data_IF_244544013615
#
_entry.id   IF_244544013615
#
_cell.length_a   1.000
_cell.length_b   1.000
_cell.length_c   1.000
_cell.angle_alpha   90.00
_cell.angle_beta   90.00
_cell.angle_gamma   90.00
#
_symmetry.space_group_name_H-M   'P 1'
#
loop_
_entity.id
_entity.type
_entity.pdbx_description
1 polymer ?
#
# COMPACT_ATOMS: atom_id res chain seq x y z
N UNK A 1 -20.23 21.47 -13.43
CA UNK A 1 -19.99 20.47 -12.79
C UNK A 1 -21.21 19.58 -13.58
N UNK A 2 -21.42 18.83 -14.68
CA UNK A 2 -22.14 17.89 -14.95
C UNK A 2 -21.70 16.36 -14.10
N UNK A 3 -22.90 15.84 -13.76
CA UNK A 3 -22.95 14.43 -13.00
C UNK A 3 -23.36 13.45 -14.09
N UNK A 4 -22.50 12.37 -14.53
CA UNK A 4 -22.29 11.59 -15.43
C UNK A 4 -23.10 10.30 -14.56
N UNK A 5 -24.18 9.52 -14.55
CA UNK A 5 -24.28 8.59 -14.46
C UNK A 5 -24.00 7.23 -15.16
N UNK A 6 -22.53 6.43 -14.62
CA UNK A 6 -22.42 5.45 -15.59
C UNK A 6 -23.16 4.41 -15.31
N UNK A 7 -23.44 3.99 -17.32
CA UNK A 7 -24.44 3.05 -17.12
C UNK A 7 -23.72 1.83 -16.69
N UNK A 8 -24.53 0.59 -18.00
CA UNK A 8 -23.27 -0.87 -18.25
C UNK A 8 -22.22 -0.32 -18.75
N UNK A 9 -21.97 0.84 -19.31
CA UNK A 9 -20.98 1.02 -20.34
C UNK A 9 -20.30 2.68 -20.77
N UNK A 10 -19.40 3.11 -20.26
CA UNK A 10 -18.80 4.81 -20.25
C UNK A 10 -17.95 4.60 -21.81
N UNK A 11 -18.51 5.78 -22.54
CA UNK A 11 -17.70 5.80 -24.16
C UNK A 11 -16.55 6.47 -23.57
N UNK A 12 -14.96 6.33 -24.71
CA UNK A 12 -14.29 7.11 -24.77
C UNK A 12 -15.02 8.66 -24.78
N UNK A 13 -14.21 9.31 -23.74
CA UNK A 13 -14.57 10.66 -23.64
C UNK A 13 -13.94 11.57 -22.77
N UNK A 14 -14.08 13.39 -22.11
CA UNK A 14 -13.57 13.72 -21.04
C UNK A 14 -15.11 13.76 -19.98
N UNK A 15 -14.98 13.86 -18.70
CA UNK A 15 -15.92 13.58 -17.86
C UNK A 15 -15.73 14.51 -17.07
N UNK A 16 -16.74 15.59 -16.28
CA UNK A 16 -16.11 16.46 -14.82
C UNK A 16 -16.46 15.06 -14.01
N UNK A 17 -17.80 14.51 -13.96
CA UNK A 17 -17.95 13.55 -12.77
C UNK A 17 -18.83 11.97 -13.51
N UNK A 18 -18.08 11.10 -13.04
CA UNK A 18 -18.65 9.94 -13.65
C UNK A 18 -19.39 8.58 -11.92
N UNK A 19 -19.92 9.00 -12.08
CA UNK A 19 -20.65 8.04 -10.61
C UNK A 19 -21.12 6.63 -10.88
N UNK A 20 -20.03 5.87 -10.65
CA UNK A 20 -20.42 4.19 -10.97
C UNK A 20 -21.47 3.29 -9.84
N UNK A 21 -22.70 3.40 -10.10
CA UNK A 21 -23.39 3.12 -8.90
C UNK A 21 -23.58 1.28 -8.83
N UNK A 22 -23.34 1.01 -10.70
CA UNK A 22 -23.92 -0.36 -11.10
C UNK A 22 -22.45 -1.07 -11.53
N UNK A 23 -22.40 -2.40 -11.58
CA UNK A 23 -21.35 -2.99 -12.43
C UNK A 23 -20.96 -2.28 -13.67
N UNK A 24 -19.99 -1.56 -14.44
CA UNK A 24 -19.49 -1.42 -15.63
C UNK A 24 -18.71 -1.15 -16.15
N UNK A 25 -18.41 -0.58 -17.82
CA UNK A 25 -17.27 -1.28 -17.79
C UNK A 25 -16.87 0.17 -18.83
N UNK A 26 -16.13 0.57 -18.45
CA UNK A 26 -15.03 1.67 -19.62
C UNK A 26 -14.50 1.87 -20.88
N UNK A 27 -14.79 2.29 -22.12
CA UNK A 27 -14.12 2.24 -22.90
C UNK A 27 -12.47 2.40 -22.65
N UNK A 28 -11.52 2.27 -23.88
CA UNK A 28 -10.22 3.06 -23.80
C UNK A 28 -9.92 4.57 -23.71
N UNK A 29 -9.71 5.26 -23.21
CA UNK A 29 -9.71 6.97 -23.12
C UNK A 29 -10.41 7.40 -22.30
N UNK A 30 -11.72 7.01 -21.71
CA UNK A 30 -12.02 8.12 -20.33
C UNK A 30 -11.52 8.71 -19.23
N UNK A 31 -11.30 10.16 -19.22
CA UNK A 31 -10.88 11.09 -19.04
C UNK A 31 -11.81 11.56 -17.98
N UNK A 32 -11.80 11.54 -16.69
CA UNK A 32 -12.68 12.10 -15.80
C UNK A 32 -12.00 13.29 -14.95
N UNK A 33 -12.64 14.28 -14.18
CA UNK A 33 -12.22 14.99 -12.90
C UNK A 33 -12.17 13.92 -11.81
N UNK A 34 -13.42 13.84 -11.72
CA UNK A 34 -14.27 12.73 -10.68
C UNK A 34 -14.39 11.42 -11.04
N UNK A 35 -14.25 10.24 -10.46
CA UNK A 35 -14.88 9.18 -10.78
C UNK A 35 -15.81 8.63 -9.20
N UNK A 36 -16.59 8.43 -8.61
CA UNK A 36 -17.00 7.77 -7.95
C UNK A 36 -17.46 6.47 -8.19
N UNK A 37 -16.80 5.41 -7.68
CA UNK A 37 -17.02 3.93 -7.86
C UNK A 37 -17.29 3.15 -6.59
N UNK A 38 -19.40 3.06 -6.66
CA UNK A 38 -19.65 2.43 -5.44
C UNK A 38 -19.89 0.84 -5.22
N UNK A 39 -19.82 0.15 -7.11
CA UNK A 39 -19.84 -1.40 -7.16
C UNK A 39 -18.75 -1.72 -8.20
N UNK A 40 -18.62 -2.72 -9.45
CA UNK A 40 -17.48 -3.40 -9.88
C UNK A 40 -17.62 -2.25 -11.16
N UNK A 41 -16.38 -2.17 -11.19
CA UNK A 41 -15.64 -1.09 -12.26
C UNK A 41 -14.86 -2.06 -13.25
N UNK A 42 -14.75 -2.00 -14.23
CA UNK A 42 -13.56 -2.72 -15.09
C UNK A 42 -13.21 -1.81 -16.10
N UNK A 43 -11.90 -1.21 -16.30
CA UNK A 43 -11.53 -0.53 -17.48
C UNK A 43 -9.99 -1.16 -17.72
N UNK A 44 -10.25 -0.77 -19.17
CA UNK A 44 -8.49 -0.89 -19.92
C UNK A 44 -8.09 -0.29 -18.86
N UNK A 45 -7.95 1.51 -19.10
CA UNK A 45 -6.81 1.99 -18.54
C UNK A 45 -8.12 3.41 -17.22
N UNK A 46 -7.66 3.96 -16.74
CA UNK A 46 -8.06 4.97 -15.81
C UNK A 46 -7.30 6.12 -15.72
N UNK A 47 -7.69 7.00 -16.55
CA UNK A 47 -7.65 8.38 -16.33
C UNK A 47 -8.13 9.35 -15.71
N UNK A 48 -7.36 10.15 -14.66
CA UNK A 48 -8.13 11.52 -14.35
C UNK A 48 -7.91 12.04 -13.56
N UNK A 49 -8.32 12.84 -12.35
CA UNK A 49 -7.85 13.87 -11.30
C UNK A 49 -8.19 12.90 -10.03
N UNK A 50 -9.60 12.63 -9.36
CA UNK A 50 -9.89 12.17 -8.63
C UNK A 50 -10.86 10.67 -8.74
N UNK A 51 -10.00 9.39 -7.88
CA UNK A 51 -11.03 8.32 -8.46
C UNK A 51 -11.54 8.11 -6.43
N UNK A 52 -12.58 8.01 -6.18
CA UNK A 52 -12.83 7.52 -5.25
C UNK A 52 -13.71 6.32 -5.15
N UNK A 53 -12.88 4.92 -3.85
CA UNK A 53 -13.71 4.09 -4.39
C UNK A 53 -14.60 3.72 -2.98
N UNK A 54 -16.34 3.10 -2.85
CA UNK A 54 -16.81 3.42 -1.64
C UNK A 54 -17.18 1.82 -2.19
N UNK A 55 -16.60 1.26 -1.58
CA UNK A 55 -16.06 -0.45 -1.13
C UNK A 55 -16.26 -1.45 -2.56
N UNK A 56 -15.94 -0.53 -3.39
CA UNK A 56 -16.11 -1.03 -4.81
C UNK A 56 -15.23 -2.17 -5.23
N UNK A 57 -15.14 -3.00 -6.33
CA UNK A 57 -14.27 -3.62 -6.93
C UNK A 57 -13.53 -3.32 -8.03
N UNK A 58 -12.43 -2.46 -8.25
CA UNK A 58 -12.19 -1.59 -9.55
C UNK A 58 -10.99 -2.95 -10.23
N UNK A 59 -11.20 -3.14 -11.28
CA UNK A 59 -10.17 -3.53 -12.25
C UNK A 59 -9.92 -3.32 -13.27
N UNK A 60 -8.28 -2.83 -13.67
CA UNK A 60 -8.03 -1.78 -14.22
C UNK A 60 -6.97 -3.15 -14.83
N UNK A 61 -6.69 -3.35 -16.39
CA UNK A 61 -6.07 -4.67 -17.08
C UNK A 61 -4.99 -3.64 -17.25
N UNK A 62 -4.52 -2.24 -17.43
CA UNK A 62 -3.49 -1.20 -17.89
C UNK A 62 -3.32 -0.06 -16.80
N UNK A 63 -2.75 0.45 -17.23
CA UNK A 63 -2.33 1.78 -16.56
C UNK A 63 -3.78 1.80 -15.53
N UNK A 64 -3.23 3.09 -14.58
CA UNK A 64 -4.29 4.23 -13.81
C UNK A 64 -3.21 5.05 -13.49
N UNK A 65 -3.73 6.38 -13.86
CA UNK A 65 -3.31 7.59 -13.72
C UNK A 65 -3.97 8.61 -13.59
N UNK A 66 -3.94 8.90 -12.02
CA UNK A 66 -5.00 9.46 -11.50
C UNK A 66 -4.05 10.90 -10.37
N UNK A 67 -4.52 11.95 -10.50
CA UNK A 67 -3.39 12.46 -9.45
C UNK A 67 -4.03 11.77 -7.59
N UNK A 68 -5.28 11.51 -7.26
CA UNK A 68 -6.14 11.21 -5.98
C UNK A 68 -6.37 9.72 -6.29
N UNK A 69 -6.27 8.79 -5.50
CA UNK A 69 -6.67 7.99 -4.94
C UNK A 69 -6.94 7.50 -3.91
N UNK A 70 -8.54 7.50 -3.18
CA UNK A 70 -9.28 7.43 -2.01
C UNK A 70 -10.40 6.08 -2.03
N UNK A 71 -10.78 5.66 -0.80
CA UNK A 71 -11.62 5.18 -0.43
C UNK A 71 -11.50 3.81 -0.12
N UNK A 72 -12.43 2.91 -0.39
CA UNK A 72 -12.35 1.57 0.15
C UNK A 72 -12.95 0.25 -0.80
N UNK A 73 -12.71 -1.00 -0.51
CA UNK A 73 -12.88 -1.92 -1.37
C UNK A 73 -11.23 -2.66 -1.89
N UNK A 74 -11.31 -2.99 -2.97
CA UNK A 74 -10.45 -3.81 -3.80
C UNK A 74 -10.15 -2.87 -5.41
N UNK A 75 -8.94 -2.52 -5.22
CA UNK A 75 -8.14 -2.02 -6.45
C UNK A 75 -7.10 -2.78 -7.22
N UNK A 76 -7.56 -3.28 -8.16
CA UNK A 76 -6.40 -4.25 -8.83
C UNK A 76 -6.35 -3.80 -10.19
N UNK A 77 -4.82 -3.57 -10.64
CA UNK A 77 -4.09 -2.82 -11.78
C UNK A 77 -3.00 -3.91 -12.20
N UNK A 78 -3.32 -4.15 -13.11
CA UNK A 78 -2.40 -5.29 -13.81
C UNK A 78 -0.94 -4.24 -14.64
N UNK A 79 -1.11 -2.91 -14.93
CA UNK A 79 -0.45 -1.86 -15.37
C UNK A 79 0.36 -1.22 -14.08
N UNK A 80 0.77 0.05 -14.53
CA UNK A 80 1.37 0.68 -13.42
C UNK A 80 0.57 1.50 -12.72
N UNK A 81 0.48 2.02 -11.47
CA UNK A 81 -0.10 3.27 -10.41
C UNK A 81 0.63 4.13 -10.41
N UNK A 82 0.00 4.82 -11.20
CA UNK A 82 0.80 6.66 -10.74
C UNK A 82 -0.68 7.69 -10.47
N UNK A 83 0.17 8.45 -8.97
CA UNK A 83 -0.83 9.33 -8.40
C UNK A 83 0.14 10.06 -7.79
N UNK A 84 -0.81 11.02 -6.99
CA UNK A 84 0.19 11.95 -6.32
C UNK A 84 -0.13 12.01 -4.40
N UNK A 85 -0.97 11.18 -4.56
CA UNK A 85 -1.46 10.39 -3.50
C UNK A 85 -2.52 9.05 -3.21
N UNK A 86 -2.40 8.10 -2.32
CA UNK A 86 -3.51 7.40 -2.19
C UNK A 86 -3.74 6.61 -1.02
N UNK A 87 -4.66 7.08 -0.38
CA UNK A 87 -5.33 6.28 0.58
C UNK A 87 -6.76 5.48 0.75
N UNK A 88 -5.97 4.09 0.86
CA UNK A 88 -7.47 3.25 0.54
C UNK A 88 -7.39 2.45 1.36
N UNK A 89 -8.54 1.53 1.72
CA UNK A 89 -8.93 0.71 2.82
C UNK A 89 -9.41 -0.40 2.27
N UNK A 90 -8.95 -1.54 2.65
CA UNK A 90 -9.10 -2.82 1.77
C UNK A 90 -7.63 -3.54 0.79
N UNK A 91 -7.89 -3.90 0.08
CA UNK A 91 -6.86 -5.09 -0.83
C UNK A 91 -6.92 -3.39 -1.88
N UNK A 92 -5.37 -3.64 -2.09
CA UNK A 92 -4.71 -2.74 -3.17
C UNK A 92 -3.55 -4.09 -3.73
N UNK A 93 -3.76 -4.60 -5.53
CA UNK A 93 -3.00 -5.56 -6.08
C UNK A 93 -2.66 -4.76 -7.01
N UNK A 94 -1.62 -4.43 -7.39
CA UNK A 94 -0.91 -3.71 -8.64
C UNK A 94 0.69 -4.54 -9.06
N UNK A 95 0.25 -5.46 -9.94
CA UNK A 95 1.17 -6.48 -10.95
C UNK A 95 2.08 -5.13 -11.87
N UNK A 96 2.53 -3.80 -11.60
CA UNK A 96 3.30 -2.95 -12.68
C UNK A 96 4.04 -1.99 -11.05
N UNK A 97 4.50 -0.69 -11.70
CA UNK A 97 5.29 -0.06 -10.56
C UNK A 97 3.99 0.71 -9.80
N UNK A 98 4.03 1.14 -8.66
CA UNK A 98 3.45 2.15 -7.89
C UNK A 98 4.30 3.37 -7.91
N UNK A 99 4.01 4.40 -8.39
CA UNK A 99 4.74 5.69 -7.65
C UNK A 99 3.45 6.69 -7.54
N UNK A 100 3.79 7.18 -6.42
CA UNK A 100 3.06 7.95 -5.58
C UNK A 100 4.55 9.28 -5.32
N UNK A 101 3.65 10.39 -5.75
CA UNK A 101 4.38 11.87 -5.62
C UNK A 101 4.74 11.60 -4.38
N UNK A 102 3.77 12.00 -3.48
CA UNK A 102 3.41 12.15 -2.09
C UNK A 102 3.43 10.68 -1.28
N UNK A 103 2.10 10.73 -0.65
CA UNK A 103 1.74 10.12 0.77
C UNK A 103 0.91 8.41 -0.04
N UNK A 104 1.27 7.26 0.07
CA UNK A 104 0.88 5.94 0.35
C UNK A 104 0.19 5.49 1.59
N UNK A 105 -1.29 5.46 1.29
CA UNK A 105 -1.63 5.06 2.86
C UNK A 105 -2.23 3.40 2.29
N UNK A 106 -2.22 3.00 2.54
CA UNK A 106 -3.12 1.73 2.84
C UNK A 106 -3.41 0.53 4.53
N UNK A 107 -5.19 1.16 4.88
CA UNK A 107 -5.34 -0.07 5.40
C UNK A 107 -5.79 -1.07 5.09
N UNK A 108 -5.36 -2.23 4.91
CA UNK A 108 -5.60 -3.45 4.38
C UNK A 108 -4.37 -4.21 4.66
N UNK A 109 -4.39 -4.62 2.58
CA UNK A 109 -3.83 -5.37 2.08
C UNK A 109 -2.92 -5.02 0.90
N UNK A 110 -1.68 -4.83 0.93
CA UNK A 110 -0.62 -3.92 -0.07
C UNK A 110 0.01 -5.56 -1.38
N UNK A 111 -0.45 -5.62 -2.14
CA UNK A 111 0.21 -6.79 -2.94
C UNK A 111 0.92 -6.29 -4.07
N UNK A 112 2.40 -6.22 -4.19
CA UNK A 112 3.00 -5.86 -5.34
C UNK A 112 4.02 -6.59 -5.57
N UNK A 113 4.52 -6.61 -6.84
CA UNK A 113 4.98 -7.66 -7.69
C UNK A 113 6.80 -7.43 -8.07
N UNK A 114 6.33 -5.98 -7.82
CA UNK A 114 7.69 -4.90 -8.52
C UNK A 114 8.09 -3.97 -7.59
N UNK A 115 8.00 -2.56 -8.14
CA UNK A 115 8.41 -1.46 -6.78
C UNK A 115 7.21 -0.45 -6.56
N UNK A 116 7.32 0.12 -5.54
CA UNK A 116 6.72 0.56 -4.79
C UNK A 116 7.60 2.11 -4.73
N UNK A 117 7.08 3.44 -4.85
CA UNK A 117 7.88 4.46 -4.93
C UNK A 117 7.00 5.70 -4.49
N UNK A 118 7.22 6.07 -2.90
CA UNK A 118 6.52 7.28 -2.57
C UNK A 118 7.31 8.16 -1.27
N UNK A 119 7.05 9.42 -1.38
CA UNK A 119 7.64 10.20 -0.32
C UNK A 119 7.11 9.08 1.43
N UNK A 120 5.97 9.20 1.51
CA UNK A 120 5.65 8.41 2.33
C UNK A 120 4.89 6.83 2.17
N UNK A 121 5.24 5.85 2.74
CA UNK A 121 4.57 4.75 2.75
C UNK A 121 4.57 4.08 3.90
N UNK A 122 2.88 4.00 4.29
CA UNK A 122 2.39 3.38 5.59
C UNK A 122 1.37 2.44 5.28
N UNK A 123 1.80 1.82 5.81
CA UNK A 123 0.81 0.19 5.90
C UNK A 123 0.12 -0.31 6.75
N UNK A 124 -0.91 -0.32 7.65
CA UNK A 124 -1.29 -0.71 8.26
C UNK A 124 -2.16 -1.64 8.13
N UNK A 125 -1.47 -3.70 8.12
CA UNK A 125 -2.17 -4.54 7.95
C UNK A 125 -0.75 -5.03 7.24
N UNK A 126 -1.01 -6.05 5.87
CA UNK A 126 -0.07 -6.88 5.34
C UNK A 126 0.45 -6.22 4.00
N UNK A 127 2.04 -6.35 3.68
CA UNK A 127 2.16 -5.99 2.97
C UNK A 127 3.15 -6.89 2.20
N UNK A 128 2.92 -7.26 0.97
CA UNK A 128 3.67 -7.90 0.09
C UNK A 128 4.59 -7.37 -1.18
N UNK A 129 5.56 -7.23 -1.51
CA UNK A 129 6.71 -6.29 -2.09
C UNK A 129 7.93 -6.53 -2.39
N UNK A 130 7.89 -6.45 -3.73
CA UNK A 130 9.57 -6.73 -4.32
C UNK A 130 10.53 -5.99 -3.77
N UNK A 131 9.72 -4.80 -3.84
CA UNK A 131 10.81 -3.33 -3.67
C UNK A 131 10.38 -2.31 -3.12
N UNK A 132 10.52 -1.55 -1.79
CA UNK A 132 10.35 -0.21 -1.69
C UNK A 132 11.20 0.95 -1.29
N UNK A 133 10.83 2.10 -1.68
CA UNK A 133 11.76 3.06 -2.03
C UNK A 133 10.30 4.26 -1.54
N UNK A 134 11.09 4.93 -0.24
CA UNK A 134 10.29 5.45 0.31
C UNK A 134 11.74 6.94 0.71
N UNK A 135 10.48 8.23 1.52
CA UNK A 135 11.68 9.17 2.56
C UNK A 135 11.33 8.50 3.70
N UNK A 136 10.14 8.07 4.20
CA UNK A 136 9.52 7.26 5.34
C UNK A 136 8.63 6.12 5.09
N UNK A 137 8.89 5.41 5.66
CA UNK A 137 8.60 4.34 5.15
C UNK A 137 7.78 3.43 7.05
N UNK A 138 7.02 3.35 7.09
CA UNK A 138 5.57 2.47 8.28
C UNK A 138 4.77 1.21 8.19
N UNK A 139 5.37 0.19 8.63
CA UNK A 139 4.72 -0.79 8.28
C UNK A 139 4.21 -1.49 10.05
N UNK A 140 2.50 -1.30 10.03
CA UNK A 140 2.50 -2.14 11.27
C UNK A 140 1.38 -2.79 10.95
N UNK A 141 1.25 -4.42 11.53
CA UNK A 141 0.32 -5.60 11.29
C UNK A 141 -0.78 -4.88 11.73
N UNK A 142 -2.10 -5.43 11.42
CA UNK A 142 -3.66 -4.58 11.78
C UNK A 142 -4.00 -5.88 13.03
N UNK A 143 -3.66 -5.96 14.14
CA UNK A 143 -4.21 -6.38 15.37
C UNK A 143 -5.58 -5.67 15.70
N UNK A 144 -6.61 -6.95 15.64
CA UNK A 144 -7.59 -5.90 15.80
C UNK A 144 -8.37 -7.18 16.74
N UNK A 145 -8.98 -7.45 17.87
CA UNK A 145 -9.92 -8.19 18.47
C UNK A 145 -10.54 -9.08 18.04
N UNK A 146 -11.21 -8.12 16.73
CA UNK A 146 -12.27 -8.84 15.38
C UNK A 146 -11.75 -9.58 14.15
N UNK A 147 -10.67 -9.68 14.05
CA UNK A 147 -9.84 -10.31 13.19
C UNK A 147 -9.17 -12.04 13.91
N UNK A 148 -9.35 -12.09 14.99
CA UNK A 148 -9.45 -13.12 15.18
C UNK A 148 -10.65 -13.80 15.84
N UNK A 149 -11.83 -12.89 15.78
CA UNK A 149 -13.13 -13.61 16.46
C UNK A 149 -13.22 -14.02 15.11
N UNK A 150 -13.54 -13.22 13.94
CA UNK A 150 -13.95 -13.77 12.78
C UNK A 150 -13.17 -14.50 11.71
N UNK A 151 -12.29 -15.06 12.35
CA UNK A 151 -11.05 -15.46 11.12
C UNK A 151 -11.22 -14.89 9.77
N UNK A 152 -10.96 -13.40 10.02
CA UNK A 152 -10.25 -12.71 8.91
C UNK A 152 -9.66 -13.11 7.64
N UNK A 153 -9.48 -14.78 6.92
CA UNK A 153 -8.24 -14.99 6.57
C UNK A 153 -7.71 -14.05 5.82
N UNK A 154 -6.27 -13.66 5.93
CA UNK A 154 -5.59 -13.07 5.15
C UNK A 154 -4.88 -11.51 5.19
N UNK A 155 -5.45 -11.38 6.69
CA UNK A 155 -5.01 -9.69 6.93
C UNK A 155 -3.65 -9.88 7.97
N UNK A 156 -3.45 -11.01 8.68
CA UNK A 156 -2.88 -11.40 9.63
C UNK A 156 -1.73 -12.39 9.07
N UNK A 157 -1.28 -12.35 8.42
CA UNK A 157 -0.21 -12.67 7.59
C UNK A 157 0.94 -11.68 7.71
N UNK A 158 1.98 -12.64 7.58
CA UNK A 158 3.48 -12.04 7.91
C UNK A 158 3.79 -10.69 5.83
N UNK A 159 4.15 -9.66 6.93
CA UNK A 159 4.34 -8.51 5.47
C UNK A 159 5.49 -8.88 4.71
N UNK A 160 6.19 -9.08 3.60
CA UNK A 160 7.16 -10.13 3.16
C UNK A 160 8.04 -8.73 2.02
N UNK A 161 8.73 -7.94 2.19
CA UNK A 161 9.35 -7.20 1.37
C UNK A 161 10.42 -7.97 0.60
N UNK A 162 11.31 -7.91 -0.28
CA UNK A 162 12.48 -8.32 -0.87
C UNK A 162 13.35 -7.53 -0.48
N UNK A 163 13.49 -6.22 -0.96
CA UNK A 163 14.40 -4.92 -0.68
C UNK A 163 13.50 -3.83 -0.16
N UNK A 164 14.16 -2.83 0.72
CA UNK A 164 13.31 -1.87 1.52
C UNK A 164 14.64 -0.74 1.38
N UNK A 165 14.19 0.25 1.34
CA UNK A 165 15.21 1.68 1.01
C UNK A 165 14.46 3.16 1.42
N UNK A 166 14.51 3.29 2.41
CA UNK A 166 14.28 4.63 3.16
C UNK A 166 14.98 5.37 4.16
N UNK A 167 14.60 6.88 4.23
CA UNK A 167 15.99 7.14 5.15
C UNK A 167 15.34 6.91 6.74
N UNK A 168 13.79 6.96 6.95
CA UNK A 168 13.50 6.34 8.39
C UNK A 168 12.27 5.28 7.99
N UNK A 169 12.56 3.85 8.70
CA UNK A 169 11.72 3.15 8.77
C UNK A 169 11.59 2.96 10.16
N UNK A 170 10.09 2.10 10.31
CA UNK A 170 9.32 1.96 11.32
C UNK A 170 8.60 0.67 11.14
N UNK A 171 9.33 -0.56 11.46
CA UNK A 171 8.92 -1.97 10.78
C UNK A 171 8.28 -2.67 12.25
N UNK A 172 6.95 -2.78 12.05
CA UNK A 172 6.70 -4.16 12.92
C UNK A 172 6.32 -5.78 12.11
N UNK A 173 6.60 -6.76 12.27
CA UNK A 173 6.67 -8.29 12.09
C UNK A 173 7.07 -7.92 10.30
N UNK A 174 7.59 -7.52 10.01
CA UNK A 174 8.15 -7.26 8.66
C UNK A 174 9.19 -8.57 8.30
N UNK A 175 9.84 -9.48 7.27
CA UNK A 175 10.54 -10.03 6.57
C UNK A 175 11.25 -9.74 5.67
N UNK A 176 12.39 -9.72 5.32
CA UNK A 176 13.05 -8.75 4.50
C UNK A 176 14.38 -9.47 4.32
N UNK A 177 14.77 -9.45 2.76
CA UNK A 177 16.47 -9.83 2.45
C UNK A 177 17.37 -8.36 2.64
N UNK A 178 16.92 -7.52 2.55
CA UNK A 178 18.16 -6.10 2.43
C UNK A 178 17.05 -5.04 2.57
N UNK A 179 17.78 -4.16 3.55
CA UNK A 179 17.27 -3.38 4.38
C UNK A 179 18.60 -1.95 4.05
N UNK A 180 17.71 -0.86 4.16
CA UNK A 180 19.24 0.85 3.67
C UNK A 180 18.26 1.61 4.02
N UNK A 181 19.17 2.25 5.30
CA UNK A 181 18.17 3.25 6.20
C UNK A 181 19.03 4.35 6.66
N UNK A 182 18.87 5.49 6.36
CA UNK A 182 19.54 6.31 7.90
C UNK A 182 19.17 5.68 8.96
N UNK A 183 17.72 5.47 9.59
CA UNK A 183 17.66 5.40 10.88
C UNK A 183 16.07 4.10 10.73
N UNK A 184 16.24 3.16 11.16
CA UNK A 184 15.35 2.19 11.78
C UNK A 184 15.04 1.81 13.22
N UNK A 185 13.95 1.79 13.34
CA UNK A 185 13.41 0.73 14.08
C UNK A 185 12.62 0.14 13.94
N UNK A 186 12.86 -1.43 14.34
CA UNK A 186 12.29 -2.70 14.19
C UNK A 186 11.94 -3.70 15.26
N UNK A 187 10.70 -4.16 14.88
CA UNK A 187 10.26 -4.48 16.40
C UNK A 187 9.08 -5.59 16.46
N UNK A 188 8.36 -6.13 17.24
CA UNK A 188 7.55 -6.87 16.93
C UNK A 188 7.55 -8.19 15.75
N UNK A 189 9.09 -8.49 15.94
CA UNK A 189 9.28 -10.06 15.29
C UNK A 189 9.52 -10.09 13.99
N UNK A 190 10.71 -8.73 13.85
CA UNK A 190 10.89 -8.57 12.57
C UNK A 190 12.20 -9.34 11.59
N UNK A 191 12.05 -10.09 10.50
CA UNK A 191 13.21 -10.87 10.52
C UNK A 191 14.29 -10.37 8.85
N UNK A 192 15.48 -9.79 9.33
CA UNK A 192 15.91 -9.15 8.18
C UNK A 192 17.29 -9.79 7.67
N UNK A 193 17.40 -10.36 6.57
CA UNK A 193 18.83 -11.13 6.47
C UNK A 193 19.75 -9.81 6.17
N UNK A 194 19.89 -8.49 5.51
CA UNK A 194 21.09 -8.23 5.64
C UNK A 194 20.44 -6.73 6.14
N UNK A 195 20.63 -5.51 7.01
CA UNK A 195 20.38 -4.16 7.53
C UNK A 195 22.08 -3.28 7.14
N UNK A 196 21.37 -2.77 6.21
CA UNK A 196 22.91 -1.58 6.23
C UNK A 196 22.01 -0.14 6.93
N UNK A 197 22.27 0.54 7.98
CA UNK A 197 21.65 1.58 8.78
C UNK A 197 23.09 2.60 8.99
N UNK A 198 23.04 3.70 9.14
CA UNK A 198 24.37 5.04 8.80
C UNK A 198 24.22 5.64 10.27
N UNK A 199 22.97 5.94 11.01
CA UNK A 199 22.61 6.66 12.54
C UNK A 199 22.53 5.75 13.41
N UNK A 200 21.23 5.62 13.54
CA UNK A 200 20.54 4.25 14.42
C UNK A 200 19.44 3.61 14.28
N UNK A 201 19.82 2.26 14.77
CA UNK A 201 19.21 1.25 14.61
C UNK A 201 18.71 0.74 16.30
N UNK A 202 17.15 0.68 16.07
CA UNK A 202 16.64 -0.01 17.06
C UNK A 202 15.90 -1.37 16.85
N UNK A 203 16.18 -2.43 18.08
CA UNK A 203 15.69 -3.66 17.87
C UNK A 203 15.25 -4.10 19.03
N UNK A 204 13.81 -4.56 19.25
CA UNK A 204 13.35 -5.45 20.24
C UNK A 204 14.45 -6.92 20.25
N UNK A 205 14.18 -7.30 21.33
CA UNK A 205 14.69 -9.06 21.52
C UNK A 205 13.57 -9.77 20.22
N UNK A 206 12.41 -10.03 19.62
CA UNK A 206 11.63 -10.67 19.14
C UNK A 206 12.07 -10.84 17.94
N UNK A 207 12.66 -9.90 17.61
CA UNK A 207 13.40 -9.49 15.97
C UNK A 207 15.02 -9.91 16.29
N UNK A 208 15.03 -10.34 14.58
CA UNK A 208 16.51 -11.55 13.89
C UNK A 208 16.77 -10.57 12.74
N UNK A 209 17.79 -10.15 13.23
CA UNK A 209 19.18 -9.05 11.85
C UNK A 209 19.90 -10.21 12.05
N UNK A 210 20.27 -10.79 10.82
CA UNK A 210 21.39 -11.60 10.41
C UNK A 210 22.97 -10.91 10.32
N UNK A 211 22.75 -9.54 9.14
CA UNK A 211 24.18 -9.58 8.90
C UNK A 211 23.71 -7.49 9.66
N UNK A 212 24.09 -7.42 10.05
CA UNK A 212 24.47 -5.40 9.87
C UNK A 212 25.39 -5.08 9.74
N UNK A 213 25.00 -4.09 9.06
CA UNK A 213 26.30 -3.27 8.30
C UNK A 213 26.10 -1.40 8.41
N UNK A 214 27.29 -0.95 8.32
CA UNK A 214 27.22 0.72 8.21
C UNK A 214 27.53 1.46 9.70
N UNK A 215 27.79 2.65 10.07
CA UNK A 215 28.11 3.32 11.17
C UNK A 215 27.40 3.71 12.37
N UNK A 216 26.12 2.66 12.51
CA UNK A 216 25.27 3.02 13.26
C UNK A 216 25.34 2.69 14.95
N UNK A 217 24.43 3.40 15.74
CA UNK A 217 24.68 3.25 16.87
C UNK A 217 23.36 1.99 17.30
N UNK A 218 23.98 0.74 17.51
CA UNK A 218 22.37 -0.11 17.55
C UNK A 218 21.79 0.38 19.27
N UNK A 219 20.83 0.19 19.30
CA UNK A 219 20.06 0.36 20.42
C UNK A 219 18.59 -1.28 20.76
N UNK A 220 19.13 -2.01 21.82
CA UNK A 220 18.15 -2.99 22.05
C UNK A 220 17.05 -2.56 23.09
N UNK A 221 15.95 -2.59 22.58
CA UNK A 221 14.42 -2.30 23.25
C UNK A 221 14.37 -3.56 23.95
N UNK A 222 14.21 -3.59 25.50
CA UNK A 222 13.81 -4.97 26.27
C UNK A 222 12.34 -4.82 25.94
N UNK A 223 11.32 -5.93 25.54
CA UNK A 223 10.18 -6.15 25.65
C UNK A 223 9.88 -5.98 26.75
N UNK A 224 8.85 -5.15 27.05
CA UNK A 224 8.20 -4.46 27.96
C UNK A 224 6.89 -6.23 28.19
N UNK A 225 7.24 -6.94 29.01
CA UNK A 225 6.36 -7.95 29.22
C UNK A 225 5.42 -7.38 29.70
N UNK A 226 4.46 -6.99 29.26
CA UNK A 226 2.64 -6.91 29.55
C UNK A 226 2.31 -8.20 30.11
N UNK A 227 2.59 -8.76 31.26
CA UNK A 227 2.03 -9.50 31.96
C UNK A 227 0.26 -9.18 32.25
N UNK A 228 -0.44 -9.62 31.91
CA UNK A 228 -2.19 -9.29 32.16
C UNK A 228 -2.39 -9.86 32.75
N UNK A 229 -2.47 -10.46 34.24
CA UNK A 229 -3.16 -11.40 34.87
C UNK A 229 -4.54 -11.83 34.28
#
# INVERSE_FOLDING_TARGET
MSIHPATDFVRAGEYDTLVATMPCRFDAKVRFDTLLAHDVLFAPSITGEVLVSKTATIRCSHDVRVKRVLGSGQLHVDGDLICDSLTFNGVVRCSGVIRCAGDLVVNGMLLNTRQVDADTVRVSGQMKAATVRARLFRLRPLHSGLTNRFRMDGFDGVSTVNHVIADDIEARGLVCRALHAEQATLVDGCRIENVTCERTLISDSSSSLLLVGGGHRLERRESVVEHRV
#
